data_IF_781408561545
#
_entry.id   IF_781408561545
#
_cell.length_a   1.000
_cell.length_b   1.000
_cell.length_c   1.000
_cell.angle_alpha   90.00
_cell.angle_beta   90.00
_cell.angle_gamma   90.00
#
_symmetry.space_group_name_H-M   'P 1'
#
loop_
_entity.id
_entity.type
_entity.pdbx_description
1 polymer ?
#
# COMPACT_ATOMS: atom_id res chain seq x y z
N UNK A 1 -62.31 -55.65 25.58
CA UNK A 1 -62.93 -55.27 24.68
C UNK A 1 -62.88 -54.16 24.11
N UNK A 2 -62.18 -53.36 23.56
CA UNK A 2 -62.15 -52.16 22.33
C UNK A 2 -61.10 -52.44 20.73
N UNK A 3 -62.09 -52.62 19.93
CA UNK A 3 -61.04 -52.14 19.10
C UNK A 3 -59.90 -51.20 18.45
N UNK A 4 -59.04 -51.71 17.38
CA UNK A 4 -58.86 -52.90 16.27
C UNK A 4 -57.75 -51.50 15.78
N UNK A 5 -56.30 -52.47 14.75
CA UNK A 5 -56.42 -52.18 13.15
C UNK A 5 -54.62 -50.97 13.52
N UNK A 6 -53.50 -51.91 13.36
CA UNK A 6 -52.76 -51.32 12.04
C UNK A 6 -51.99 -49.59 11.75
N UNK A 7 -51.01 -50.12 11.68
CA UNK A 7 -49.70 -49.19 10.74
C UNK A 7 -49.82 -48.07 9.80
N UNK A 8 -49.20 -47.43 10.37
CA UNK A 8 -48.20 -46.88 8.92
C UNK A 8 -46.98 -45.63 9.19
N UNK A 9 -45.66 -45.46 9.03
CA UNK A 9 -44.66 -44.61 8.71
C UNK A 9 -44.94 -43.26 8.75
N UNK A 10 -44.28 -42.50 9.27
CA UNK A 10 -43.49 -40.78 8.42
C UNK A 10 -42.44 -40.59 9.70
N UNK A 11 -41.27 -40.43 8.51
CA UNK A 11 -40.08 -39.93 9.52
C UNK A 11 -39.62 -38.59 8.47
N UNK A 12 -40.91 -37.35 9.55
CA UNK A 12 -40.11 -35.83 9.20
C UNK A 12 -40.02 -35.00 10.61
N UNK A 13 -39.09 -34.65 11.14
CA UNK A 13 -38.90 -34.01 11.72
C UNK A 13 -37.67 -33.36 12.71
N UNK A 14 -37.25 -32.11 12.15
CA UNK A 14 -36.68 -31.70 13.39
C UNK A 14 -36.18 -32.07 14.54
N UNK A 15 -34.69 -31.97 14.66
CA UNK A 15 -34.44 -31.33 16.13
C UNK A 15 -33.21 -30.44 16.36
N UNK A 16 -34.00 -29.03 16.68
CA UNK A 16 -33.20 -27.97 17.29
C UNK A 16 -32.93 -28.20 18.63
N UNK A 17 -31.59 -28.06 18.83
CA UNK A 17 -31.27 -27.44 19.94
C UNK A 17 -29.99 -26.90 19.53
N UNK A 18 -29.53 -25.68 20.15
CA UNK A 18 -28.35 -24.80 19.91
C UNK A 18 -26.98 -25.22 21.07
N UNK A 19 -26.07 -25.81 21.07
CA UNK A 19 -25.04 -25.34 21.34
C UNK A 19 -24.51 -24.31 20.65
N UNK A 20 -23.92 -23.15 21.60
CA UNK A 20 -23.69 -21.91 20.79
C UNK A 20 -22.01 -22.71 20.98
N UNK A 21 -21.36 -22.68 19.52
CA UNK A 21 -20.01 -23.01 18.78
C UNK A 21 -19.22 -21.86 19.47
N UNK A 22 -18.40 -22.97 20.44
CA UNK A 22 -17.11 -22.10 20.28
C UNK A 22 -16.93 -21.39 18.84
N UNK A 23 -16.68 -20.39 18.82
CA UNK A 23 -15.77 -19.52 18.36
C UNK A 23 -14.46 -20.02 18.31
N UNK A 24 -14.32 -20.47 16.89
CA UNK A 24 -12.74 -20.72 16.80
C UNK A 24 -11.94 -19.25 16.46
N UNK A 25 -11.09 -18.87 17.25
CA UNK A 25 -9.97 -17.41 17.25
C UNK A 25 -9.82 -17.26 15.83
N UNK A 26 -10.29 -16.31 15.09
CA UNK A 26 -9.75 -15.94 14.07
C UNK A 26 -8.56 -15.95 14.01
N UNK A 27 -7.94 -16.82 12.73
CA UNK A 27 -6.98 -17.21 12.22
C UNK A 27 -6.66 -15.30 12.06
N UNK A 28 -5.60 -15.05 12.54
CA UNK A 28 -4.73 -13.88 12.18
C UNK A 28 -3.78 -14.05 11.13
N UNK A 29 -4.59 -13.89 10.11
CA UNK A 29 -4.10 -13.96 8.77
C UNK A 29 -2.21 -13.26 8.79
N UNK A 30 -1.75 -13.97 8.03
CA UNK A 30 -0.15 -13.26 8.17
C UNK A 30 0.24 -12.39 8.61
N UNK A 31 0.44 -11.56 9.90
CA UNK A 31 0.31 -10.19 10.33
C UNK A 31 2.25 -9.99 10.25
N UNK A 32 2.55 -10.48 9.48
CA UNK A 32 3.96 -10.17 9.13
C UNK A 32 4.54 -8.46 8.41
N UNK A 33 4.83 -7.97 8.99
CA UNK A 33 5.27 -6.49 8.79
C UNK A 33 6.98 -6.17 10.26
N UNK A 34 6.95 -4.85 9.75
CA UNK A 34 8.08 -4.34 10.74
C UNK A 34 7.54 -2.92 11.30
N UNK A 35 7.73 -3.22 12.63
CA UNK A 35 7.08 -1.94 13.69
C UNK A 35 7.97 -1.83 14.22
N UNK A 36 8.03 0.35 14.44
CA UNK A 36 8.48 1.01 14.98
C UNK A 36 8.06 1.38 16.03
N UNK A 37 8.47 1.44 17.46
CA UNK A 37 7.31 1.96 18.30
C UNK A 37 7.95 3.03 18.42
N UNK A 38 7.72 4.18 18.76
CA UNK A 38 8.07 5.14 19.21
C UNK A 38 6.91 5.85 20.49
N UNK A 39 7.82 6.12 21.64
CA UNK A 39 7.07 5.85 22.89
C UNK A 39 7.56 7.20 23.29
N UNK A 40 6.43 8.15 23.75
CA UNK A 40 6.65 9.47 24.79
C UNK A 40 7.64 9.41 26.52
N UNK A 41 8.31 10.03 26.25
CA UNK A 41 8.97 9.84 27.33
C UNK A 41 9.51 10.72 28.07
N UNK A 42 8.61 12.12 27.51
CA UNK A 42 8.96 13.10 28.30
C UNK A 42 8.60 13.62 29.46
N UNK A 43 8.98 14.73 30.33
CA UNK A 43 8.27 15.06 31.37
C UNK A 43 6.70 15.50 31.72
N UNK A 44 6.58 15.82 30.89
CA UNK A 44 4.73 15.93 30.33
C UNK A 44 4.39 14.42 31.38
N UNK A 45 4.19 13.71 30.41
CA UNK A 45 3.88 12.33 30.96
C UNK A 45 4.33 11.68 31.84
N UNK A 46 5.47 12.23 32.50
CA UNK A 46 5.73 10.93 33.90
C UNK A 46 5.95 9.75 34.28
N UNK A 47 6.75 9.45 35.14
CA UNK A 47 7.38 7.98 34.89
C UNK A 47 6.07 7.00 35.85
N UNK A 48 4.47 7.70 36.26
CA UNK A 48 3.54 6.80 36.08
C UNK A 48 2.70 6.42 34.95
N UNK A 49 2.04 7.34 34.14
CA UNK A 49 1.67 7.03 32.99
C UNK A 49 2.96 6.32 31.79
N UNK A 50 3.96 6.76 32.19
CA UNK A 50 5.13 5.95 31.30
C UNK A 50 5.23 4.89 31.68
N UNK A 51 4.85 4.09 32.96
CA UNK A 51 5.17 2.59 32.89
C UNK A 51 3.34 2.13 32.66
N UNK A 52 2.35 2.72 32.69
CA UNK A 52 1.29 2.34 31.57
C UNK A 52 1.15 2.27 30.32
N UNK A 53 2.33 3.26 29.48
CA UNK A 53 2.56 3.07 28.30
C UNK A 53 3.53 2.11 27.97
N UNK A 54 4.78 1.66 28.76
CA UNK A 54 4.94 0.24 29.22
C UNK A 54 4.16 -1.11 29.02
N UNK A 55 3.03 -0.96 29.61
CA UNK A 55 2.36 -2.30 29.96
C UNK A 55 1.08 -2.42 28.14
N UNK A 56 1.13 -1.17 28.07
CA UNK A 56 0.25 -1.09 26.34
C UNK A 56 1.69 -1.84 25.46
N UNK A 57 2.51 -1.53 25.38
CA UNK A 57 3.38 -1.50 24.19
C UNK A 57 3.45 -3.31 24.44
N UNK A 58 3.85 -3.64 25.81
CA UNK A 58 4.20 -5.17 25.98
C UNK A 58 2.78 -5.79 25.92
N UNK A 59 1.69 -5.45 25.97
CA UNK A 59 0.38 -5.87 25.74
C UNK A 59 0.09 -6.13 23.65
N UNK A 60 0.84 -4.80 23.31
CA UNK A 60 0.49 -4.71 21.99
C UNK A 60 1.54 -5.94 21.38
N UNK A 61 3.35 -6.10 21.78
CA UNK A 61 3.79 -6.78 21.67
C UNK A 61 3.35 -8.40 21.63
N UNK A 62 2.76 -8.75 22.46
CA UNK A 62 2.07 -9.97 22.77
C UNK A 62 0.86 -10.34 21.96
N UNK A 63 0.16 -9.13 21.54
CA UNK A 63 -1.22 -9.73 20.67
C UNK A 63 -0.54 -9.89 18.93
N UNK A 64 0.06 -9.05 18.67
CA UNK A 64 1.22 -9.12 17.49
C UNK A 64 1.70 -10.29 16.96
N UNK A 65 2.04 -11.29 18.55
CA UNK A 65 2.95 -12.41 17.99
C UNK A 65 4.18 -12.89 17.68
N UNK A 66 4.78 -11.52 18.41
CA UNK A 66 6.24 -10.89 17.51
C UNK A 66 7.16 -12.25 17.55
N UNK A 67 7.44 -12.67 16.49
CA UNK A 67 9.16 -13.39 16.52
C UNK A 67 9.59 -13.92 14.88
N UNK A 68 9.95 -14.90 14.79
CA UNK A 68 10.79 -15.37 13.77
C UNK A 68 9.69 -15.15 12.82
N UNK A 69 8.82 -15.78 12.59
CA UNK A 69 7.79 -15.87 11.58
C UNK A 69 6.69 -14.92 11.74
N UNK A 70 6.74 -14.01 12.90
CA UNK A 70 5.53 -12.76 12.78
C UNK A 70 6.32 -11.32 12.60
N UNK A 71 5.12 -10.74 13.08
CA UNK A 71 6.24 -9.12 12.63
C UNK A 71 7.20 -8.96 13.78
N UNK A 72 8.30 -8.17 13.43
CA UNK A 72 9.61 -7.58 14.39
C UNK A 72 9.21 -6.53 14.71
N UNK A 73 9.48 -6.32 15.53
CA UNK A 73 9.03 -4.92 16.71
C UNK A 73 10.65 -4.44 17.02
N UNK A 74 10.78 -3.27 17.05
CA UNK A 74 11.72 -2.41 18.00
C UNK A 74 11.42 -0.99 18.32
N UNK A 75 11.99 -0.44 19.37
CA UNK A 75 11.71 0.85 20.22
C UNK A 75 12.59 1.70 20.18
N UNK A 76 11.93 2.74 19.98
CA UNK A 76 12.58 4.26 19.78
C UNK A 76 11.64 4.76 21.25
N UNK A 77 12.46 6.20 22.27
CA UNK A 77 12.15 7.04 22.94
C UNK A 77 12.06 8.36 22.26
N UNK A 78 10.77 8.93 22.21
CA UNK A 78 10.74 10.46 22.42
C UNK A 78 10.73 11.35 23.26
N UNK A 79 12.42 11.97 23.31
CA UNK A 79 12.50 13.00 24.63
C UNK A 79 13.11 14.44 24.10
N UNK A 80 14.41 15.03 24.54
CA UNK A 80 14.62 16.16 24.19
C UNK A 80 15.84 15.50 23.21
N UNK A 81 16.23 14.36 22.84
CA UNK A 81 16.67 13.47 22.02
C UNK A 81 15.94 12.30 21.08
N UNK A 82 16.36 11.76 20.14
CA UNK A 82 15.26 10.50 20.00
C UNK A 82 16.42 9.27 20.61
N UNK A 83 15.98 8.38 21.31
CA UNK A 83 16.96 7.25 21.97
C UNK A 83 16.08 6.03 21.30
N UNK A 84 17.02 5.15 20.06
CA UNK A 84 17.11 3.62 20.25
C UNK A 84 17.06 3.19 21.04
N UNK A 85 16.25 1.98 21.73
CA UNK A 85 16.41 1.26 22.31
C UNK A 85 16.99 0.04 22.47
N UNK A 86 16.10 -0.62 21.35
CA UNK A 86 16.45 -1.63 20.44
C UNK A 86 15.91 -1.77 18.74
N UNK A 87 15.99 -2.46 18.04
CA UNK A 87 16.39 -2.83 16.34
C UNK A 87 15.15 -3.77 16.38
N UNK A 88 15.03 -3.96 15.14
CA UNK A 88 13.46 -5.23 14.78
C UNK A 88 14.76 -6.26 14.55
N UNK A 89 15.62 -6.08 15.10
CA UNK A 89 16.85 -7.49 14.94
C UNK A 89 16.76 -8.42 16.38
N UNK A 90 16.77 -7.64 17.37
CA UNK A 90 17.26 -7.53 18.53
C UNK A 90 16.50 -8.86 19.19
N UNK A 91 15.32 -8.83 19.00
CA UNK A 91 14.80 -9.79 20.15
C UNK A 91 13.66 -10.41 18.63
N UNK A 92 13.74 -11.93 19.20
CA UNK A 92 12.93 -12.92 18.21
C UNK A 92 11.87 -13.19 19.13
N UNK A 93 12.47 -13.73 20.58
CA UNK A 93 11.67 -14.48 21.24
C UNK A 93 10.39 -13.38 22.08
N UNK A 94 8.87 -14.09 22.05
CA UNK A 94 8.56 -12.63 22.84
C UNK A 94 8.72 -12.65 24.33
N UNK A 95 9.01 -13.46 24.96
CA UNK A 95 9.29 -13.27 26.29
C UNK A 95 10.73 -12.43 26.79
N UNK A 96 11.49 -12.78 25.71
CA UNK A 96 12.93 -11.64 26.20
C UNK A 96 12.42 -9.85 25.64
N UNK A 97 11.72 -9.80 24.60
CA UNK A 97 11.31 -8.97 24.02
C UNK A 97 10.22 -8.22 25.24
N UNK A 98 9.30 -8.71 25.80
CA UNK A 98 8.18 -8.50 27.11
C UNK A 98 9.56 -8.09 28.01
N UNK A 99 10.68 -8.51 28.27
CA UNK A 99 11.21 -8.38 29.56
C UNK A 99 12.27 -7.01 29.07
N UNK A 100 12.25 -7.11 27.94
CA UNK A 100 13.14 -5.54 27.76
C UNK A 100 12.24 -4.31 27.72
N UNK A 101 11.10 -4.58 27.16
CA UNK A 101 9.87 -3.45 27.47
C UNK A 101 9.90 -3.31 28.99
N UNK A 102 9.70 -3.99 29.51
CA UNK A 102 9.69 -3.67 31.35
C UNK A 102 10.56 -3.02 31.51
N UNK A 103 11.80 -3.09 31.69
CA UNK A 103 13.67 -2.55 31.96
C UNK A 103 13.62 -1.26 31.58
N UNK A 104 12.92 -0.97 30.45
CA UNK A 104 13.07 0.64 29.89
C UNK A 104 12.74 1.81 31.10
N UNK A 105 13.95 2.29 30.96
CA UNK A 105 13.83 3.82 31.83
C UNK A 105 13.55 5.04 31.12
N UNK A 106 12.88 5.74 32.53
CA UNK A 106 12.10 6.82 32.02
C UNK A 106 13.37 7.96 31.40
N UNK A 107 12.99 8.89 30.72
CA UNK A 107 14.29 9.76 30.08
C UNK A 107 13.87 10.82 30.52
N UNK A 108 12.84 11.62 30.58
CA UNK A 108 12.11 13.05 31.19
C UNK A 108 12.45 14.01 29.95
N UNK A 109 12.77 15.53 29.87
CA UNK A 109 12.58 16.42 28.53
C UNK A 109 11.59 16.61 27.86
N UNK A 110 11.63 17.08 26.72
CA UNK A 110 10.86 17.43 26.25
C UNK A 110 9.87 16.79 25.10
N UNK A 111 9.04 16.87 25.02
CA UNK A 111 8.18 16.08 23.78
C UNK A 111 8.37 16.25 22.17
N UNK A 112 9.64 16.10 22.03
CA UNK A 112 10.09 16.20 20.22
C UNK A 112 9.73 15.02 19.96
N UNK A 113 8.77 14.44 19.29
CA UNK A 113 7.97 13.63 18.63
C UNK A 113 8.22 14.11 17.41
N UNK A 114 8.63 15.06 16.73
CA UNK A 114 8.40 15.54 15.10
C UNK A 114 10.28 15.02 14.98
N UNK A 115 10.61 14.92 15.77
CA UNK A 115 12.74 14.61 15.83
C UNK A 115 12.56 12.85 15.59
N UNK A 116 11.46 12.77 17.03
CA UNK A 116 12.04 10.84 16.72
C UNK A 116 11.26 10.28 15.53
N UNK A 117 10.36 10.60 14.69
CA UNK A 117 9.58 10.51 13.74
C UNK A 117 10.57 10.38 12.57
N UNK A 118 11.24 11.28 12.52
CA UNK A 118 12.71 12.08 11.95
C UNK A 118 13.51 10.76 11.94
N UNK A 119 13.96 10.66 12.89
CA UNK A 119 15.19 9.53 13.44
C UNK A 119 14.87 8.24 13.41
N UNK A 120 13.62 7.80 13.36
CA UNK A 120 12.74 6.58 12.87
C UNK A 120 12.75 6.35 11.30
N UNK A 121 13.09 7.37 10.94
CA UNK A 121 12.46 7.11 9.23
C UNK A 121 14.03 7.09 8.63
N UNK A 122 14.48 8.02 9.21
CA UNK A 122 15.83 7.62 8.26
C UNK A 122 16.92 6.89 8.72
N UNK A 123 16.99 6.75 9.66
CA UNK A 123 18.12 5.23 10.47
C UNK A 123 17.27 3.99 11.24
N UNK A 124 16.32 3.83 11.56
CA UNK A 124 15.55 2.37 12.17
C UNK A 124 15.67 1.76 10.89
N UNK A 125 14.75 1.85 9.94
CA UNK A 125 14.34 0.71 9.27
C UNK A 125 15.12 0.48 8.05
N UNK A 126 16.78 0.12 8.15
CA UNK A 126 17.63 -0.58 7.56
C UNK A 126 17.67 -2.26 7.48
N UNK A 127 18.15 -2.54 6.57
CA UNK A 127 18.20 -4.05 6.49
C UNK A 127 19.14 -4.50 7.39
N UNK A 128 20.67 -3.52 7.80
CA UNK A 128 21.58 -3.88 8.99
C UNK A 128 20.54 -3.81 10.49
N UNK A 129 19.57 -3.16 10.38
CA UNK A 129 18.81 -3.08 11.87
C UNK A 129 17.39 -4.80 11.81
N UNK A 130 17.40 -5.07 10.83
CA UNK A 130 16.69 -6.36 10.63
C UNK A 130 15.31 -5.83 9.81
N UNK A 131 15.43 -4.90 9.29
CA UNK A 131 14.10 -4.73 8.29
C UNK A 131 14.37 -6.11 7.17
N UNK A 132 13.08 -6.32 7.18
CA UNK A 132 12.58 -7.25 5.74
C UNK A 132 12.28 -6.70 4.18
N UNK A 133 12.77 -6.81 3.54
CA UNK A 133 12.32 -6.31 2.06
C UNK A 133 11.03 -7.52 2.11
N UNK A 134 9.92 -6.18 1.17
CA UNK A 134 8.55 -6.95 0.86
C UNK A 134 7.72 -6.90 2.10
N UNK A 135 7.92 -6.58 3.23
CA UNK A 135 7.38 -6.49 4.14
C UNK A 135 6.60 -4.85 4.47
N UNK A 136 5.38 -4.66 5.10
CA UNK A 136 4.83 -3.44 5.54
C UNK A 136 5.80 -2.67 6.41
N UNK A 137 6.10 -1.38 6.70
CA UNK A 137 6.89 -0.68 7.41
C UNK A 137 5.47 0.15 8.40
N UNK A 138 5.72 0.01 9.70
CA UNK A 138 4.76 0.33 10.57
C UNK A 138 5.20 1.35 11.41
N UNK A 139 5.03 2.96 11.90
CA UNK A 139 5.93 3.26 13.04
C UNK A 139 4.30 3.74 13.79
N UNK A 140 4.59 3.05 14.83
CA UNK A 140 3.51 3.21 16.12
C UNK A 140 3.67 4.41 16.89
N UNK A 141 3.20 5.54 16.59
CA UNK A 141 3.97 6.73 17.44
C UNK A 141 2.70 7.12 18.68
N UNK A 142 3.19 6.59 19.80
CA UNK A 142 2.49 7.20 20.87
C UNK A 142 2.48 8.37 21.68
N UNK A 143 1.41 9.83 21.66
CA UNK A 143 1.56 10.89 22.03
C UNK A 143 0.92 10.92 23.21
N UNK A 144 1.57 11.71 24.31
CA UNK A 144 0.63 12.29 25.39
C UNK A 144 0.09 13.71 25.15
N UNK A 145 -1.01 14.28 25.05
CA UNK A 145 -1.19 15.50 24.39
C UNK A 145 -0.66 15.86 23.25
N UNK A 146 0.46 17.09 23.47
CA UNK A 146 0.68 17.39 22.27
C UNK A 146 1.85 17.52 21.95
N UNK A 147 2.83 17.36 20.67
CA UNK A 147 4.21 17.36 20.62
C UNK A 147 4.56 18.81 20.41
N UNK A 148 5.95 18.84 21.09
CA UNK A 148 6.42 20.18 21.31
C UNK A 148 7.25 20.72 20.26
N UNK A 149 7.33 19.75 18.93
CA UNK A 149 8.00 20.08 17.86
C UNK A 149 7.03 19.73 16.60
N UNK A 150 7.18 20.03 15.28
CA UNK A 150 6.49 19.98 14.17
C UNK A 150 6.40 18.28 14.00
N UNK A 151 5.50 17.70 13.97
CA UNK A 151 5.05 16.50 13.45
C UNK A 151 4.73 15.97 12.05
N UNK A 152 4.33 17.27 11.23
CA UNK A 152 4.00 16.94 9.73
C UNK A 152 5.09 16.69 9.20
N UNK A 153 6.21 17.81 9.00
CA UNK A 153 7.03 17.41 7.83
C UNK A 153 7.52 16.22 8.56
N UNK A 154 8.52 15.45 9.73
CA UNK A 154 8.93 14.26 9.86
C UNK A 154 8.13 12.94 9.28
N UNK A 155 6.63 12.97 9.29
CA UNK A 155 5.41 12.85 8.77
C UNK A 155 5.23 11.96 7.76
N UNK A 156 5.44 13.66 6.72
CA UNK A 156 5.65 13.87 5.47
C UNK A 156 6.59 13.22 4.99
N UNK A 157 8.02 13.00 4.91
CA UNK A 157 8.94 12.02 5.05
C UNK A 157 9.48 11.03 5.54
N UNK A 158 8.82 10.20 6.41
CA UNK A 158 8.60 8.84 7.05
C UNK A 158 7.44 8.52 5.60
N UNK A 159 6.35 9.06 5.50
CA UNK A 159 5.55 8.11 4.53
C UNK A 159 5.63 8.33 3.15
N UNK A 160 6.95 9.45 2.74
CA UNK A 160 7.44 9.21 1.62
C UNK A 160 8.52 8.35 1.31
N UNK A 161 9.39 7.96 2.41
CA UNK A 161 10.11 6.84 2.16
C UNK A 161 9.04 5.13 2.66
N UNK A 162 8.14 5.07 2.44
CA UNK A 162 7.60 4.55 2.46
C UNK A 162 7.23 3.60 3.92
N UNK A 163 7.19 4.16 4.78
CA UNK A 163 6.23 3.75 6.58
C UNK A 163 5.20 4.14 6.59
N UNK A 164 4.04 3.22 7.03
CA UNK A 164 2.84 3.94 7.51
C UNK A 164 3.00 4.31 8.87
N UNK A 165 2.80 5.77 9.21
CA UNK A 165 2.72 6.40 10.52
C UNK A 165 1.50 6.30 11.17
N UNK A 166 1.09 5.50 12.30
CA UNK A 166 -0.26 5.34 13.11
C UNK A 166 0.09 6.17 14.37
N UNK A 167 -0.82 7.23 14.57
CA UNK A 167 -0.23 7.40 15.53
C UNK A 167 -1.97 7.29 16.78
N UNK A 168 -1.27 7.30 17.84
CA UNK A 168 -1.72 7.02 19.54
C UNK A 168 -1.93 7.71 20.73
N UNK A 169 -2.33 8.77 20.46
CA UNK A 169 -2.76 9.76 21.40
C UNK A 169 -3.69 8.86 22.65
N UNK A 170 -3.28 9.58 24.12
CA UNK A 170 -4.07 8.63 25.14
C UNK A 170 -3.84 10.28 25.55
N UNK A 171 -5.68 10.19 26.29
CA UNK A 171 -6.37 11.53 26.78
C UNK A 171 -6.06 12.77 25.76
N UNK A 172 -7.27 13.40 25.53
CA UNK A 172 -6.84 14.58 24.96
C UNK A 172 -6.90 15.44 25.58
N UNK A 173 -5.84 16.97 25.23
CA UNK A 173 -5.52 17.86 25.78
C UNK A 173 -7.34 18.18 26.51
N UNK A 174 -7.30 19.07 27.55
CA UNK A 174 -8.58 19.47 28.09
C UNK A 174 -8.31 20.90 27.54
N UNK A 175 -9.96 21.27 27.49
CA UNK A 175 -10.22 22.30 26.75
C UNK A 175 -9.22 23.80 27.06
N UNK A 176 -8.85 23.66 28.40
CA UNK A 176 -8.09 24.98 29.14
C UNK A 176 -6.61 24.60 28.07
N UNK A 177 -6.13 23.42 27.58
CA UNK A 177 -4.69 23.08 27.35
C UNK A 177 -4.58 23.37 25.91
N UNK A 178 -5.58 23.32 24.89
CA UNK A 178 -6.10 23.59 23.77
C UNK A 178 -4.92 24.78 23.24
N UNK A 179 -4.94 25.87 24.61
CA UNK A 179 -4.36 27.26 24.24
C UNK A 179 -2.87 27.03 23.80
N UNK A 180 -2.55 26.26 24.53
CA UNK A 180 -1.02 25.95 24.21
C UNK A 180 -0.67 25.01 22.96
N UNK A 181 -1.52 24.17 22.29
CA UNK A 181 -1.36 23.22 21.60
C UNK A 181 -0.58 24.25 20.14
N UNK A 182 0.57 23.88 19.86
CA UNK A 182 0.83 24.44 18.46
C UNK A 182 0.02 24.63 17.59
N UNK A 183 -0.06 23.31 16.59
CA UNK A 183 -1.08 22.98 15.76
C UNK A 183 -2.19 21.93 16.10
N UNK A 184 -3.12 22.55 16.20
CA UNK A 184 -4.23 21.44 16.77
C UNK A 184 -4.69 20.31 15.54
N UNK A 185 -4.57 20.24 14.34
CA UNK A 185 -4.59 19.21 13.46
C UNK A 185 -3.25 18.21 13.66
N UNK A 186 -2.31 18.49 14.40
CA UNK A 186 -0.98 17.63 13.99
C UNK A 186 -1.44 16.22 13.91
N UNK A 187 -2.83 15.74 14.27
CA UNK A 187 -2.46 14.18 14.38
C UNK A 187 -3.20 14.01 13.09
N UNK A 188 -4.46 14.87 12.35
CA UNK A 188 -4.80 14.61 11.44
C UNK A 188 -3.46 14.78 9.80
N UNK A 189 -2.74 15.87 10.14
CA UNK A 189 -1.45 16.10 9.05
C UNK A 189 -0.12 15.13 9.11
N UNK A 190 -0.28 14.21 10.46
CA UNK A 190 1.20 13.55 10.95
C UNK A 190 0.44 12.53 10.14
N UNK A 191 -1.13 11.87 9.95
CA UNK A 191 -1.81 10.15 9.13
C UNK A 191 -1.52 10.81 7.58
N UNK A 192 -1.58 9.46 6.99
CA UNK A 192 -1.70 9.73 5.72
C UNK A 192 -2.92 10.07 4.75
N UNK A 193 -4.08 9.48 5.93
CA UNK A 193 -5.70 9.70 5.75
C UNK A 193 -6.04 9.82 6.90
N UNK A 194 -6.88 11.18 7.28
CA UNK A 194 -7.60 11.31 8.32
C UNK A 194 -9.04 10.72 8.09
N UNK A 195 -9.25 9.58 7.64
CA UNK A 195 -10.49 8.44 7.81
C UNK A 195 -10.61 7.61 9.08
N UNK A 196 -9.78 8.00 9.79
CA UNK A 196 -9.69 7.36 11.54
C UNK A 196 -9.15 6.28 11.75
N UNK A 197 -8.72 5.74 10.66
CA UNK A 197 -8.06 4.26 10.83
C UNK A 197 -6.54 4.18 11.11
N UNK A 198 -5.74 5.52 10.52
CA UNK A 198 -3.99 5.22 11.11
C UNK A 198 -4.29 6.12 12.35
N UNK A 199 -4.95 6.57 13.32
CA UNK A 199 -5.22 7.68 14.36
C UNK A 199 -5.73 6.88 15.09
N UNK A 200 -5.43 6.84 16.41
CA UNK A 200 -6.34 6.03 17.31
C UNK A 200 -6.45 6.78 18.97
N UNK A 201 -7.62 7.20 19.58
CA UNK A 201 -7.40 7.88 20.07
C UNK A 201 -7.73 7.27 21.98
N UNK A 202 -7.24 6.84 22.44
CA UNK A 202 -7.43 6.46 23.61
C UNK A 202 -8.07 7.55 25.01
N UNK A 203 -8.88 7.16 25.66
CA UNK A 203 -9.68 8.16 26.61
C UNK A 203 -9.32 8.28 27.85
N UNK A 204 -8.29 7.48 28.13
CA UNK A 204 -7.52 6.95 29.50
C UNK A 204 -6.64 6.13 29.65
N UNK A 205 -5.34 6.81 30.24
CA UNK A 205 -3.91 6.44 30.88
C UNK A 205 -4.27 4.99 31.58
N UNK A 206 -5.58 4.76 32.29
CA UNK A 206 -5.76 3.70 32.79
C UNK A 206 -6.63 2.33 32.11
N UNK A 207 -7.20 3.07 30.84
CA UNK A 207 -7.76 1.75 30.16
C UNK A 207 -6.93 0.73 28.63
N UNK A 208 -5.68 2.08 28.67
CA UNK A 208 -4.67 1.57 27.47
C UNK A 208 -4.41 0.25 27.00
N UNK A 209 -4.70 -0.81 28.02
CA UNK A 209 -4.04 -2.01 27.51
C UNK A 209 -5.66 -2.37 27.24
N UNK A 210 -6.78 -2.12 27.50
CA UNK A 210 -8.05 -2.54 26.82
C UNK A 210 -8.00 -2.44 25.12
N UNK A 211 -7.66 -1.17 24.89
CA UNK A 211 -7.51 -1.19 23.05
C UNK A 211 -6.65 -1.70 22.44
N UNK A 212 -5.50 -2.27 23.20
CA UNK A 212 -4.12 -2.99 22.52
C UNK A 212 -5.25 -4.21 21.37
N UNK A 213 -6.11 -4.69 21.64
CA UNK A 213 -6.47 -5.54 20.79
C UNK A 213 -7.24 -4.79 19.29
N UNK A 214 -7.74 -3.43 19.53
CA UNK A 214 -8.53 -2.70 18.31
C UNK A 214 -7.01 -2.30 17.79
N UNK A 215 -6.14 -1.45 18.23
CA UNK A 215 -4.92 -1.10 17.18
C UNK A 215 -4.20 -2.37 16.82
N UNK A 216 -4.15 -3.61 17.35
CA UNK A 216 -3.25 -4.93 16.64
C UNK A 216 -4.25 -5.05 15.47
N UNK A 217 -5.68 -5.42 15.77
CA UNK A 217 -6.50 -5.62 14.21
C UNK A 217 -6.41 -4.34 13.50
N UNK A 218 -6.20 -3.23 13.33
CA UNK A 218 -5.64 -2.05 12.31
C UNK A 218 -4.28 -2.48 12.31
N UNK A 219 -3.65 -2.46 12.88
CA UNK A 219 -2.03 -2.96 12.61
C UNK A 219 -2.08 -3.80 11.73
N UNK A 220 -2.70 -5.24 11.93
CA UNK A 220 -2.65 -6.52 10.78
C UNK A 220 -3.60 -6.52 9.68
N UNK A 221 -4.46 -5.36 9.51
CA UNK A 221 -4.92 -5.20 8.26
C UNK A 221 -4.03 -4.45 6.86
N UNK A 222 -3.47 -5.52 6.57
CA UNK A 222 -2.02 -5.02 5.77
C UNK A 222 -2.71 -4.20 4.44
N UNK A 223 -3.70 -4.49 3.72
CA UNK A 223 -4.42 -4.33 2.49
C UNK A 223 -4.75 -2.56 3.09
N UNK A 224 -4.87 -1.96 4.46
CA UNK A 224 -5.70 -0.68 4.48
C UNK A 224 -3.81 0.35 5.14
N UNK A 225 -2.76 -0.24 4.92
CA UNK A 225 -1.69 -0.06 5.75
C UNK A 225 -1.02 0.92 3.79
N UNK A 226 -1.75 1.78 3.41
CA UNK A 226 -1.40 2.15 1.92
C UNK A 226 -0.98 3.42 2.16
N UNK A 227 -0.14 3.83 2.77
CA UNK A 227 -0.05 4.84 3.26
C UNK A 227 1.22 5.32 2.79
N UNK A 228 2.36 3.98 3.14
CA UNK A 228 3.56 4.19 2.30
C UNK A 228 3.92 4.58 0.98
N UNK A 229 4.47 4.95 0.14
CA UNK A 229 5.01 5.16 -0.81
C UNK A 229 5.16 3.19 -0.84
N UNK A 230 5.01 2.99 -1.82
CA UNK A 230 5.53 1.36 -2.13
C UNK A 230 4.65 1.63 -3.50
N UNK A 231 5.25 0.42 -4.51
CA UNK A 231 4.53 0.34 -5.34
C UNK A 231 3.16 0.37 -5.92
N UNK A 232 2.51 -0.88 -4.82
CA UNK A 232 1.06 -0.37 -5.11
C UNK A 232 0.64 0.94 -5.23
N UNK A 233 1.11 1.75 -4.52
CA UNK A 233 0.00 2.97 -4.29
C UNK A 233 0.95 4.18 -4.96
N UNK A 234 1.41 4.24 -5.16
CA UNK A 234 3.10 5.43 -5.94
C UNK A 234 3.24 5.31 -7.08
N UNK A 235 2.47 4.75 -8.59
CA UNK A 235 3.00 4.74 -9.58
C UNK A 235 1.82 5.11 -10.39
N UNK A 236 2.26 5.93 -11.88
CA UNK A 236 1.34 6.16 -12.74
C UNK A 236 1.36 5.93 -13.86
N UNK A 237 0.10 4.59 -14.00
CA UNK A 237 -0.12 3.34 -15.00
C UNK A 237 -0.48 4.14 -16.05
N UNK A 238 0.09 4.17 -17.44
CA UNK A 238 -0.33 4.71 -18.68
C UNK A 238 -1.07 3.34 -19.04
N UNK A 239 -2.18 3.03 -19.82
CA UNK A 239 -2.44 1.89 -20.76
C UNK A 239 -2.72 2.53 -22.36
N UNK A 240 -1.49 1.90 -23.57
CA UNK A 240 -1.53 2.02 -24.90
C UNK A 240 -2.14 0.87 -25.65
N UNK A 241 -3.60 1.02 -25.87
CA UNK A 241 -4.31 0.02 -26.10
C UNK A 241 -4.60 0.14 -27.64
N UNK A 242 -3.87 -0.64 -28.45
CA UNK A 242 -4.45 -1.17 -29.83
C UNK A 242 -5.83 -1.73 -29.96
N UNK A 243 -6.63 -0.42 -30.77
CA UNK A 243 -8.32 -0.43 -31.32
C UNK A 243 -8.28 -0.94 -32.68
N UNK A 244 -6.92 -1.34 -33.53
CA UNK A 244 -6.74 -1.92 -34.48
C UNK A 244 -7.84 -2.95 -35.05
N UNK A 245 -7.93 -2.48 -36.53
CA UNK A 245 -9.31 -3.93 -36.98
C UNK A 245 -8.52 -5.32 -37.37
N UNK A 246 -7.26 -5.71 -36.91
CA UNK A 246 -6.76 -6.93 -36.57
C UNK A 246 -6.76 -7.77 -35.45
N UNK A 247 -7.37 -6.42 -34.55
CA UNK A 247 -7.34 -7.30 -32.81
C UNK A 247 -8.87 -7.65 -33.40
N UNK A 248 -9.71 -7.08 -33.80
CA UNK A 248 -11.11 -7.30 -33.28
C UNK A 248 -11.92 -7.46 -32.37
N UNK A 249 -13.03 -7.14 -32.08
CA UNK A 249 -14.04 -6.74 -30.88
C UNK A 249 -13.72 -7.75 -29.88
N UNK A 250 -14.03 -9.08 -30.03
CA UNK A 250 -13.75 -10.24 -29.09
C UNK A 250 -12.36 -9.74 -28.32
N UNK A 251 -11.32 -10.21 -29.55
CA UNK A 251 -10.45 -10.22 -28.46
C UNK A 251 -10.02 -9.03 -27.72
N UNK A 252 -10.21 -7.57 -28.09
CA UNK A 252 -10.60 -6.75 -27.48
C UNK A 252 -10.72 -6.28 -25.94
N UNK A 253 -11.50 -7.31 -26.02
CA UNK A 253 -12.40 -7.38 -24.28
C UNK A 253 -11.70 -8.01 -23.51
N UNK A 254 -10.74 -9.11 -24.61
CA UNK A 254 -9.42 -9.80 -23.47
C UNK A 254 -8.43 -8.79 -22.72
N UNK A 255 -7.94 -7.90 -23.92
CA UNK A 255 -7.28 -6.62 -23.88
C UNK A 255 -7.71 -5.86 -22.19
N UNK A 256 -8.86 -5.63 -22.59
CA UNK A 256 -9.70 -4.53 -21.60
C UNK A 256 -9.53 -5.55 -19.82
N UNK A 257 -10.10 -6.79 -19.77
CA UNK A 257 -9.86 -7.70 -19.04
C UNK A 257 -8.64 -7.88 -18.07
N UNK A 258 -7.26 -7.94 -19.68
CA UNK A 258 -5.94 -7.79 -18.81
C UNK A 258 -5.69 -6.77 -18.22
N UNK A 259 -5.66 -5.19 -18.88
CA UNK A 259 -5.07 -4.05 -18.25
C UNK A 259 -6.33 -4.10 -16.89
N UNK A 260 -7.59 -4.58 -16.69
CA UNK A 260 -8.41 -4.01 -15.71
C UNK A 260 -7.83 -5.11 -14.59
N UNK A 261 -6.76 -6.22 -14.74
CA UNK A 261 -6.85 -7.20 -14.12
C UNK A 261 -5.24 -6.53 -13.66
N UNK A 262 -3.90 -5.78 -14.21
CA UNK A 262 -3.22 -5.21 -13.81
C UNK A 262 -3.65 -4.36 -12.68
N UNK A 263 -4.29 -2.77 -13.44
CA UNK A 263 -4.89 -2.17 -12.97
C UNK A 263 -5.68 -2.42 -11.25
N UNK A 264 -6.15 -3.43 -10.89
CA UNK A 264 -6.82 -4.10 -9.75
C UNK A 264 -5.89 -4.27 -8.73
N UNK A 265 -4.55 -4.77 -9.45
CA UNK A 265 -3.62 -5.30 -8.02
C UNK A 265 -3.01 -3.65 -7.90
N UNK A 266 -3.33 -2.50 -7.96
CA UNK A 266 -2.91 -1.16 -7.87
C UNK A 266 -3.82 -0.65 -6.61
N UNK A 267 -3.57 0.29 -5.62
CA UNK A 267 -4.42 0.80 -4.84
C UNK A 267 -4.63 2.45 -5.63
N UNK A 268 -5.87 2.28 -6.54
CA UNK A 268 -5.91 3.45 -6.92
C UNK A 268 -7.01 4.26 -6.28
N UNK A 269 -6.40 5.43 -6.22
CA UNK A 269 -7.23 6.38 -5.20
C UNK A 269 -5.98 8.05 -5.71
N UNK A 270 -7.28 9.02 -4.71
CA UNK A 270 -6.44 10.59 -5.17
C UNK A 270 -4.90 10.82 -4.78
N UNK A 271 -4.58 10.00 -3.85
CA UNK A 271 -3.01 9.93 -3.06
C UNK A 271 -2.44 8.72 -3.52
N UNK A 272 -3.02 7.69 -3.89
CA UNK A 272 -2.62 6.46 -4.59
C UNK A 272 -1.94 5.85 -5.92
N UNK A 273 -1.82 4.83 -6.43
CA UNK A 273 -2.11 4.93 -7.78
C UNK A 273 -2.30 5.52 -8.80
N UNK A 274 -2.03 5.90 -9.87
CA UNK A 274 -3.34 6.27 -10.90
C UNK A 274 -3.19 5.53 -12.19
N UNK A 275 -4.11 5.70 -12.68
CA UNK A 275 -4.69 4.65 -13.81
C UNK A 275 -5.27 5.54 -15.05
N UNK A 276 -4.56 5.60 -16.12
CA UNK A 276 -4.95 6.39 -17.36
C UNK A 276 -5.06 5.92 -18.85
N UNK A 277 -6.24 5.85 -19.57
CA UNK A 277 -6.25 4.66 -20.92
C UNK A 277 -6.57 6.01 -22.17
N UNK A 278 -5.54 5.22 -23.28
CA UNK A 278 -5.36 6.01 -24.70
C UNK A 278 -5.61 5.01 -25.49
N UNK A 279 -6.69 4.87 -26.27
CA UNK A 279 -6.78 4.13 -27.23
C UNK A 279 -5.98 4.28 -28.72
N UNK A 280 -5.47 3.36 -29.44
CA UNK A 280 -5.27 4.27 -30.53
C UNK A 280 -5.39 3.06 -32.17
N UNK A 281 -5.38 3.86 -33.03
CA UNK A 281 -5.66 3.59 -34.79
C UNK A 281 -4.73 3.99 -35.10
N UNK A 282 -5.20 4.53 -36.82
CA UNK A 282 -4.46 5.63 -36.98
C UNK A 282 -4.45 7.05 -36.17
N UNK A 283 -5.72 7.28 -35.25
CA UNK A 283 -5.74 7.82 -34.65
C UNK A 283 -5.44 7.77 -33.28
N UNK A 284 -5.31 8.86 -32.31
CA UNK A 284 -5.33 8.44 -30.74
C UNK A 284 -6.73 9.29 -30.06
N UNK A 285 -7.33 8.19 -29.28
CA UNK A 285 -8.41 8.80 -28.24
C UNK A 285 -7.66 8.35 -26.73
N UNK A 286 -7.44 9.40 -25.91
CA UNK A 286 -7.56 9.84 -24.78
C UNK A 286 -9.06 9.14 -24.18
N UNK A 287 -9.25 7.71 -23.50
CA UNK A 287 -10.62 7.37 -23.05
C UNK A 287 -10.91 7.70 -21.84
N UNK A 288 -9.98 8.20 -20.95
CA UNK A 288 -9.71 8.62 -19.94
C UNK A 288 -8.44 9.25 -19.29
N UNK A 289 -7.96 10.42 -18.27
CA UNK A 289 -6.89 10.53 -17.81
C UNK A 289 -6.88 10.05 -16.59
N UNK A 290 -5.25 9.79 -15.90
CA UNK A 290 -4.74 9.95 -14.81
C UNK A 290 -5.68 9.96 -13.67
N UNK A 291 -6.08 11.27 -13.56
CA UNK A 291 -6.92 11.76 -12.76
C UNK A 291 -8.91 11.84 -12.78
N UNK A 292 -8.91 11.11 -13.32
CA UNK A 292 -10.15 11.02 -13.97
C UNK A 292 -10.77 10.14 -13.13
N UNK A 293 -10.30 9.25 -12.66
CA UNK A 293 -10.74 8.45 -11.65
C UNK A 293 -10.18 8.12 -10.29
N UNK A 294 -11.02 8.10 -9.29
CA UNK A 294 -10.10 8.22 -7.80
C UNK A 294 -10.45 7.00 -7.04
N UNK A 295 -11.23 5.54 -7.48
CA UNK A 295 -11.52 4.40 -7.44
C UNK A 295 -11.11 3.83 -7.99
N UNK A 296 -10.82 2.31 -7.46
CA UNK A 296 -10.69 1.24 -7.89
C UNK A 296 -11.89 0.56 -8.90
N UNK A 297 -13.16 0.90 -8.17
CA UNK A 297 -13.86 0.46 -9.04
C UNK A 297 -14.48 1.15 -10.28
N UNK A 298 -14.70 2.85 -10.14
CA UNK A 298 -14.78 3.74 -11.28
C UNK A 298 -13.46 3.76 -12.28
N UNK A 299 -12.44 2.81 -11.68
CA UNK A 299 -11.62 2.78 -12.79
C UNK A 299 -11.57 1.25 -13.67
N UNK A 300 -12.03 0.84 -12.95
CA UNK A 300 -12.88 -0.71 -13.75
C UNK A 300 -13.77 -0.90 -14.32
N UNK A 301 -14.62 0.60 -13.98
CA UNK A 301 -16.00 0.21 -14.60
C UNK A 301 -15.38 1.09 -16.21
N UNK A 302 -14.45 1.87 -16.16
CA UNK A 302 -14.03 2.96 -17.30
C UNK A 302 -13.38 2.06 -17.87
N UNK A 303 -12.43 1.08 -17.80
CA UNK A 303 -11.64 -0.04 -18.26
C UNK A 303 -12.50 -1.06 -19.19
N UNK A 304 -13.44 -1.19 -18.49
CA UNK A 304 -14.05 -2.39 -19.12
C UNK A 304 -15.34 -1.73 -20.20
N UNK A 305 -15.74 -0.30 -20.16
CA UNK A 305 -16.64 0.48 -21.13
C UNK A 305 -15.94 1.14 -21.88
N UNK A 306 -14.91 1.01 -22.41
CA UNK A 306 -14.04 1.50 -23.53
C UNK A 306 -14.39 1.01 -24.87
N UNK A 307 -15.42 1.39 -25.73
CA UNK A 307 -15.54 1.15 -26.82
C UNK A 307 -14.24 0.80 -28.10
N UNK A 308 -14.69 -0.03 -28.66
CA UNK A 308 -13.59 -0.41 -29.83
C UNK A 308 -13.95 0.45 -31.02
N UNK A 309 -12.69 0.49 -30.93
CA UNK A 309 -12.53 1.37 -32.39
C UNK A 309 -12.08 0.63 -33.70
N UNK A 310 -12.00 0.24 -34.70
CA UNK A 310 -11.72 0.27 -36.07
C UNK A 310 -10.32 0.85 -36.84
N UNK A 311 -9.33 0.86 -37.46
CA UNK A 311 -8.65 1.52 -37.89
C UNK A 311 -6.71 0.73 -38.23
N UNK A 312 -5.70 0.94 -38.85
CA UNK A 312 -4.84 0.95 -38.90
C UNK A 312 -3.87 1.16 -37.52
N UNK A 313 -3.06 0.09 -37.35
CA UNK A 313 -1.77 0.45 -36.26
C UNK A 313 -1.08 1.90 -36.49
N UNK A 314 -1.08 2.65 -35.26
CA UNK A 314 -0.06 3.82 -35.22
C UNK A 314 0.78 3.96 -34.28
N UNK A 315 1.57 2.94 -33.30
CA UNK A 315 1.91 3.02 -32.68
C UNK A 315 2.91 3.90 -32.15
N UNK A 316 3.38 4.51 -32.59
CA UNK A 316 4.92 5.38 -32.58
C UNK A 316 4.23 6.97 -32.14
N UNK A 317 3.16 7.01 -33.26
CA UNK A 317 2.36 8.16 -32.69
C UNK A 317 1.44 8.09 -31.45
N UNK A 318 0.79 6.98 -31.22
CA UNK A 318 0.20 6.73 -29.93
C UNK A 318 0.93 7.17 -28.68
N UNK A 319 2.78 6.06 -28.49
CA UNK A 319 3.52 7.06 -27.59
C UNK A 319 3.81 8.28 -27.75
N UNK A 320 4.10 9.00 -28.80
CA UNK A 320 4.07 10.50 -28.80
C UNK A 320 2.83 11.04 -28.10
N UNK A 321 1.85 10.27 -28.25
CA UNK A 321 0.19 11.19 -27.57
C UNK A 321 0.15 10.86 -26.08
N UNK A 322 0.38 9.84 -25.66
CA UNK A 322 0.70 9.33 -24.21
C UNK A 322 1.61 10.46 -23.57
N UNK A 323 2.76 9.96 -24.13
CA UNK A 323 3.32 11.15 -23.54
C UNK A 323 3.06 12.80 -23.48
N UNK A 324 3.29 13.33 -24.44
CA UNK A 324 2.31 15.05 -24.37
C UNK A 324 0.67 15.00 -23.43
N UNK A 325 0.28 14.11 -23.38
CA UNK A 325 -1.27 14.27 -23.36
C UNK A 325 -1.27 13.46 -21.96
N UNK A 326 -1.34 12.46 -21.88
CA UNK A 326 -1.93 11.19 -20.98
C UNK A 326 -0.63 11.54 -19.20
N UNK A 327 0.67 11.88 -19.74
CA UNK A 327 1.84 12.34 -18.90
C UNK A 327 2.12 13.31 -18.76
N UNK A 328 1.68 14.73 -19.30
CA UNK A 328 1.50 16.14 -19.31
C UNK A 328 2.25 16.72 -18.34
N UNK A 329 1.99 16.20 -16.78
CA UNK A 329 2.78 16.52 -15.71
C UNK A 329 3.17 15.88 -15.13
N UNK A 330 4.86 15.65 -15.16
CA UNK A 330 5.42 14.83 -14.27
C UNK A 330 4.73 15.36 -12.91
N UNK A 331 4.61 14.00 -12.25
CA UNK A 331 4.51 14.70 -10.86
C UNK A 331 4.04 13.37 -9.62
N UNK A 332 4.28 13.58 -8.57
CA UNK A 332 4.67 12.92 -7.31
C UNK A 332 4.28 10.99 -7.82
N UNK A 333 5.05 9.94 -7.95
CA UNK A 333 5.49 8.83 -8.55
C UNK A 333 6.40 8.27 -9.82
N UNK A 334 6.44 7.12 -10.03
CA UNK A 334 6.98 6.95 -11.34
C UNK A 334 5.78 6.29 -12.52
N UNK A 335 6.35 7.01 -13.53
CA UNK A 335 5.65 6.67 -14.92
C UNK A 335 5.86 5.42 -15.77
N UNK A 336 4.72 4.37 -16.12
CA UNK A 336 4.80 3.49 -16.47
C UNK A 336 3.89 3.64 -17.21
N UNK A 337 4.14 2.95 -18.66
CA UNK A 337 3.18 2.87 -19.61
C UNK A 337 3.40 1.09 -20.29
N UNK A 338 2.32 0.70 -20.25
CA UNK A 338 2.02 -0.52 -20.63
C UNK A 338 1.20 -0.46 -22.63
N UNK A 339 2.15 -0.99 -23.17
CA UNK A 339 1.65 -1.07 -24.50
C UNK A 339 1.01 -2.09 -24.61
N UNK A 340 0.03 -2.39 -25.34
CA UNK A 340 -0.81 -3.93 -26.08
C UNK A 340 -0.68 -3.74 -27.39
N UNK A 341 -0.44 -4.44 -28.63
CA UNK A 341 -0.57 -4.41 -29.78
C UNK A 341 -0.64 -5.81 -30.38
N UNK A 342 -1.59 -6.25 -31.59
CA UNK A 342 -1.25 -7.43 -32.18
C UNK A 342 -0.49 -7.42 -33.23
N UNK A 343 -0.15 -6.33 -33.80
CA UNK A 343 0.43 -5.92 -35.30
C UNK A 343 1.34 -4.94 -35.26
N UNK A 344 1.96 -5.03 -36.83
CA UNK A 344 2.92 -4.44 -36.87
C UNK A 344 3.09 -3.19 -37.12
N UNK A 345 3.31 -1.80 -36.39
CA UNK A 345 3.40 -0.89 -36.70
C UNK A 345 3.47 0.10 -37.92
N UNK A 346 2.55 0.82 -38.35
CA UNK A 346 2.73 2.11 -40.00
C UNK A 346 3.63 3.09 -39.68
N UNK A 347 4.07 3.42 -38.04
CA UNK A 347 5.01 4.58 -38.06
C UNK A 347 6.32 3.83 -37.55
N UNK A 348 7.07 5.23 -37.54
CA UNK A 348 8.47 4.68 -36.35
C UNK A 348 7.94 4.56 -34.87
N UNK A 349 8.39 3.79 -34.28
CA UNK A 349 8.52 3.26 -33.19
C UNK A 349 9.76 3.84 -32.02
N UNK A 350 10.65 4.09 -32.52
CA UNK A 350 12.19 4.17 -31.93
C UNK A 350 11.96 4.98 -31.63
N UNK A 351 12.04 6.29 -32.22
CA UNK A 351 11.88 7.77 -32.28
C UNK A 351 11.16 8.06 -30.38
N UNK A 352 10.28 8.42 -30.81
CA UNK A 352 8.77 8.24 -29.93
C UNK A 352 8.97 7.41 -28.46
N UNK A 353 9.49 6.10 -28.57
CA UNK A 353 9.85 5.52 -27.13
C UNK A 353 11.02 6.14 -26.83
N UNK A 354 12.20 6.21 -27.37
CA UNK A 354 13.09 6.88 -26.94
C UNK A 354 13.03 7.97 -26.02
N UNK A 355 11.97 8.95 -26.75
CA UNK A 355 12.03 10.27 -26.37
C UNK A 355 11.01 10.22 -25.20
N UNK A 356 10.42 8.85 -24.74
CA UNK A 356 9.23 8.83 -23.49
C UNK A 356 9.82 8.32 -22.52
N UNK A 357 10.90 7.07 -22.82
CA UNK A 357 12.06 6.98 -21.61
C UNK A 357 12.71 8.06 -21.28
N UNK A 358 13.78 9.08 -21.92
CA UNK A 358 13.81 10.12 -21.57
C UNK A 358 13.25 11.15 -20.99
N UNK A 359 12.01 11.02 -20.93
CA UNK A 359 11.32 11.83 -19.83
C UNK A 359 11.05 10.72 -18.27
N UNK A 360 11.67 9.73 -18.12
CA UNK A 360 11.31 8.93 -17.01
C UNK A 360 10.43 7.98 -17.08
N UNK A 361 9.48 7.65 -18.32
CA UNK A 361 8.68 7.02 -18.32
C UNK A 361 9.21 5.73 -18.72
N UNK A 362 8.88 4.47 -17.75
CA UNK A 362 9.40 3.40 -18.74
C UNK A 362 8.25 2.25 -19.35
N UNK A 363 8.51 1.97 -20.27
CA UNK A 363 7.66 0.85 -21.20
C UNK A 363 7.51 -0.21 -21.11
N UNK A 364 6.14 -0.88 -20.89
CA UNK A 364 6.28 -2.43 -20.96
C UNK A 364 5.42 -2.65 -22.49
N UNK A 365 6.31 -3.45 -23.26
CA UNK A 365 5.22 -3.87 -24.35
C UNK A 365 4.93 -5.43 -24.03
N UNK A 366 3.45 -5.44 -24.51
CA UNK A 366 2.99 -6.80 -24.78
C UNK A 366 2.48 -6.59 -25.75
N UNK A 367 3.05 -8.04 -26.73
CA UNK A 367 2.66 -8.23 -27.90
C UNK A 367 1.69 -9.24 -28.14
N UNK A 368 0.66 -9.63 -28.96
CA UNK A 368 -0.40 -11.00 -28.92
C UNK A 368 0.04 -11.24 -30.65
N UNK A 369 -0.61 -12.48 -30.41
CA UNK A 369 -0.66 -12.42 -32.30
C UNK A 369 0.92 -12.66 -32.89
N UNK A 370 0.64 -11.92 -33.62
CA UNK A 370 1.85 -11.76 -34.96
C UNK A 370 2.04 -10.15 -34.91
N UNK A 371 2.40 -10.14 -33.53
CA UNK A 371 3.07 -8.67 -33.29
C UNK A 371 4.90 -9.01 -33.08
N UNK A 372 5.49 -8.02 -33.60
CA UNK A 372 6.83 -8.40 -34.01
C UNK A 372 7.68 -8.10 -32.99
N UNK A 373 8.27 -9.20 -32.76
CA UNK A 373 9.15 -9.13 -31.29
C UNK A 373 10.26 -8.17 -31.58
N UNK A 374 10.62 -7.75 -32.47
CA UNK A 374 11.75 -6.78 -32.13
C UNK A 374 11.35 -5.58 -32.43
N UNK A 375 9.74 -5.24 -32.67
CA UNK A 375 9.27 -3.83 -33.01
C UNK A 375 8.85 -3.81 -31.31
N UNK A 376 8.32 -5.03 -30.70
CA UNK A 376 8.13 -4.96 -29.08
C UNK A 376 9.25 -4.58 -28.38
N UNK A 377 10.59 -5.08 -28.41
CA UNK A 377 11.89 -4.99 -28.06
C UNK A 377 11.94 -3.60 -27.92
N UNK A 378 12.26 -2.64 -29.51
CA UNK A 378 12.75 -1.69 -30.00
C UNK A 378 12.27 -0.18 -28.85
N UNK A 379 10.32 -0.99 -28.77
CA UNK A 379 10.00 0.17 -27.94
C UNK A 379 10.36 -0.01 -26.43
N UNK A 380 10.21 -1.23 -25.30
CA UNK A 380 10.73 -1.42 -24.49
C UNK A 380 11.67 -0.48 -23.59
N UNK A 381 11.54 -0.21 -22.74
CA UNK A 381 12.62 0.42 -21.39
C UNK A 381 13.56 -1.46 -21.29
N UNK A 382 14.75 -0.94 -20.58
CA UNK A 382 15.39 -1.11 -20.21
C UNK A 382 14.84 -2.17 -18.96
N UNK A 383 15.32 -3.35 -18.25
CA UNK A 383 15.73 -4.72 -19.05
C UNK A 383 14.73 -5.16 -20.46
N UNK A 384 15.01 -5.31 -21.50
CA UNK A 384 14.62 -6.02 -22.45
C UNK A 384 13.30 -7.26 -22.29
N UNK A 385 14.21 -8.44 -21.67
CA UNK A 385 13.66 -9.40 -20.98
C UNK A 385 12.37 -9.19 -20.48
N UNK A 386 12.36 -7.96 -19.40
CA UNK A 386 12.06 -7.80 -18.19
C UNK A 386 10.69 -7.00 -19.21
N UNK A 387 10.55 -6.42 -19.93
CA UNK A 387 9.78 -5.00 -20.18
C UNK A 387 8.88 -5.82 -21.50
N UNK A 388 9.71 -6.54 -22.09
CA UNK A 388 8.70 -7.63 -23.46
C UNK A 388 8.36 -8.52 -23.43
N UNK A 389 7.06 -8.38 -23.31
CA UNK A 389 5.81 -9.79 -23.47
C UNK A 389 5.31 -10.25 -24.94
N UNK A 390 5.18 -11.40 -24.16
CA UNK A 390 4.76 -11.83 -26.41
C UNK A 390 4.01 -13.01 -25.85
N UNK A 391 2.69 -13.41 -26.29
CA UNK A 391 2.12 -14.25 -26.38
C UNK A 391 1.20 -14.73 -27.74
N UNK A 392 1.17 -15.98 -28.01
CA UNK A 392 0.32 -16.05 -29.30
C UNK A 392 -1.07 -16.16 -29.47
N UNK A 393 -1.62 -15.91 -28.30
CA UNK A 393 -3.40 -16.20 -28.49
C UNK A 393 -3.37 -15.27 -27.32
N UNK A 394 -4.96 -14.32 -27.69
CA UNK A 394 -5.38 -13.89 -26.44
C UNK A 394 -5.50 -13.87 -24.96
N UNK A 395 -6.00 -14.85 -24.90
CA UNK A 395 -6.25 -15.93 -24.03
C UNK A 395 -4.80 -16.07 -22.70
N UNK A 396 -3.96 -16.36 -23.15
CA UNK A 396 -2.38 -15.97 -22.54
C UNK A 396 -1.77 -14.32 -21.98
N UNK A 397 -3.16 -13.64 -22.82
CA UNK A 397 -2.44 -11.94 -21.59
C UNK A 397 -2.61 -12.02 -20.17
N UNK A 398 -3.61 -13.01 -19.58
CA UNK A 398 -3.77 -13.29 -17.93
C UNK A 398 -2.67 -13.61 -17.33
N UNK A 399 -1.88 -14.16 -18.09
CA UNK A 399 -1.18 -15.08 -17.19
C UNK A 399 0.29 -13.94 -17.05
N UNK A 400 0.70 -12.58 -17.56
CA UNK A 400 1.33 -11.88 -17.48
C UNK A 400 1.05 -10.67 -16.71
N UNK A 401 -0.38 -11.02 -16.06
CA UNK A 401 -0.69 -10.14 -15.18
C UNK A 401 0.27 -9.81 -14.10
N UNK A 402 0.40 -10.71 -13.52
CA UNK A 402 1.36 -11.25 -12.36
C UNK A 402 3.07 -11.01 -12.23
N UNK A 403 3.13 -11.25 -13.75
CA UNK A 403 4.51 -10.22 -14.31
C UNK A 403 5.27 -9.13 -14.43
N UNK A 404 3.75 -8.31 -15.41
CA UNK A 404 4.13 -6.83 -14.98
C UNK A 404 4.25 -6.18 -14.33
N UNK A 405 3.29 -6.78 -12.85
CA UNK A 405 2.80 -6.33 -11.56
C UNK A 405 4.41 -6.41 -10.94
N UNK A 406 4.98 -7.70 -11.14
CA UNK A 406 6.26 -7.69 -10.22
C UNK A 406 7.11 -6.95 -10.46
N UNK A 407 7.42 -6.39 -12.21
CA UNK A 407 8.09 -5.83 -12.89
C UNK A 407 8.16 -4.56 -12.46
N UNK A 408 6.80 -3.73 -12.31
CA UNK A 408 6.40 -2.58 -12.22
C UNK A 408 7.00 -2.07 -10.87
N UNK A 409 7.37 -3.65 -10.05
CA UNK A 409 7.33 -3.16 -8.34
C UNK A 409 8.79 -3.27 -8.21
N UNK A 410 9.43 -3.83 -9.31
CA UNK A 410 11.20 -3.94 -8.96
C UNK A 410 11.82 -2.87 -9.09
N UNK A 411 10.97 -2.55 -10.64
CA UNK A 411 11.72 -0.81 -11.09
C UNK A 411 11.23 0.12 -10.44
N UNK A 412 10.22 0.13 -9.46
CA UNK A 412 9.82 0.98 -8.88
C UNK A 412 11.00 1.34 -7.57
N UNK A 413 11.35 -0.14 -7.48
CA UNK A 413 12.29 -0.39 -5.97
C UNK A 413 13.45 0.27 -6.50
N UNK A 414 14.23 0.03 -7.54
CA UNK A 414 15.48 0.45 -8.28
C UNK A 414 15.44 1.65 -8.36
N UNK A 415 14.26 2.70 -8.69
CA UNK A 415 14.44 3.93 -9.29
C UNK A 415 14.50 4.86 -8.27
N UNK A 416 13.64 4.40 -6.87
CA UNK A 416 13.94 4.45 -5.84
C UNK A 416 15.13 4.88 -4.55
N UNK A 417 15.89 3.68 -5.15
CA UNK A 417 17.33 3.47 -4.75
C UNK A 417 18.34 4.40 -5.26
N UNK A 418 18.04 4.97 -6.61
CA UNK A 418 19.30 5.87 -7.09
C UNK A 418 19.05 7.44 -6.76
N UNK A 419 18.00 8.30 -6.48
CA UNK A 419 17.81 9.23 -6.37
C UNK A 419 17.75 9.45 -4.50
N UNK A 420 18.87 10.17 -4.12
CA UNK A 420 19.41 10.16 -2.56
C UNK A 420 18.34 11.31 -2.33
#
# INVERSE_FOLDING_TARGET
GLSRWTSSFSLSGRWTFPFPGFSAPLMLVDCQMDVAVVMDSSRNIGQRRFNLQKNFVAKLAAMLRVGASGPRVGLIQASDSPKTEFVLSSYTQPKDLLFAIKELTFLGGDSNTGKAILHTAETFFTQENGMRRGHPRVMVVMIDGWPSDDVEQAAILARESGINVFLVSVAKPAAEELSMVADRDFMKKAVCKDNGFFSYSIPSWFSTTKHARSVTQRLCSLDSLLCSKTCYNSVNIGFLIDGSSSVGMDNFKMVLDFLAGIAQSFDISDIGSRVGAVQFTYDQRMEFGLFDHSTKEDTMNALRGISYMSGGTSTGSAISYATQNLFRHPRRGHDFLVVVTDGQSYDDIRGPAMAAQRQGITIFSVGVAWAPLDDLRAMSSEPKDRHTLFTREFTGLLDFIPLVVRSICQDFTEISEIRP
#
